data_IF_846735796801
#
_entry.id   IF_846735796801
#
_cell.length_a   1.000
_cell.length_b   1.000
_cell.length_c   1.000
_cell.angle_alpha   90.00
_cell.angle_beta   90.00
_cell.angle_gamma   90.00
#
_symmetry.space_group_name_H-M   'P 1'
#
loop_
_entity.id
_entity.type
_entity.pdbx_description
1 polymer ?
#
# COMPACT_ATOMS: atom_id res chain seq x y z
N UNK A 1 0.51 14.88 -2.27
CA UNK A 1 1.37 15.64 -2.99
C UNK A 1 1.90 14.58 -3.48
N UNK A 2 2.73 15.01 -4.65
CA UNK A 2 3.36 13.82 -5.70
C UNK A 2 4.79 14.30 -5.11
N UNK A 3 5.12 13.14 -4.94
CA UNK A 3 6.99 13.47 -4.52
C UNK A 3 7.93 14.46 -5.13
N UNK A 4 8.89 15.11 -4.60
CA UNK A 4 10.38 15.36 -5.86
C UNK A 4 10.21 14.80 -6.49
N UNK A 5 11.07 13.26 -6.62
CA UNK A 5 11.30 12.36 -7.38
C UNK A 5 10.39 11.97 -8.51
N UNK A 6 9.03 12.33 -8.20
CA UNK A 6 8.19 11.68 -9.29
C UNK A 6 8.14 12.66 -10.29
N UNK A 7 8.03 14.48 -10.04
CA UNK A 7 7.95 15.60 -10.72
C UNK A 7 9.51 15.69 -11.48
N UNK A 8 10.61 15.34 -10.77
CA UNK A 8 11.76 15.08 -11.54
C UNK A 8 11.67 14.76 -12.68
N UNK A 9 11.48 12.87 -12.41
CA UNK A 9 11.46 12.12 -13.62
C UNK A 9 10.70 12.52 -14.23
N UNK A 10 9.17 12.92 -13.87
CA UNK A 10 8.41 13.61 -15.46
C UNK A 10 8.75 14.61 -16.58
N UNK A 11 9.57 15.30 -15.65
CA UNK A 11 10.15 16.28 -16.53
C UNK A 11 11.56 15.90 -17.63
N UNK A 12 11.91 14.47 -17.80
CA UNK A 12 12.62 13.72 -18.40
C UNK A 12 11.82 13.25 -19.79
N UNK A 13 12.15 14.36 -21.05
CA UNK A 13 11.55 14.05 -22.42
C UNK A 13 12.02 12.58 -22.64
N UNK A 14 11.35 11.45 -22.57
CA UNK A 14 11.65 10.23 -22.59
C UNK A 14 10.58 9.93 -23.92
N UNK A 15 10.70 9.21 -24.66
CA UNK A 15 10.05 8.70 -25.97
C UNK A 15 9.36 7.30 -25.44
N UNK A 16 10.09 6.44 -24.37
CA UNK A 16 9.21 5.65 -23.77
C UNK A 16 9.58 5.37 -21.98
N UNK A 17 8.69 4.98 -21.68
CA UNK A 17 8.89 4.93 -19.51
C UNK A 17 8.48 3.67 -19.59
N UNK A 18 9.40 2.84 -18.83
CA UNK A 18 9.23 2.01 -18.20
C UNK A 18 9.46 1.77 -16.88
N UNK A 19 8.66 0.89 -16.00
CA UNK A 19 8.43 0.97 -14.87
C UNK A 19 9.03 -0.62 -14.39
N UNK A 20 10.19 -0.56 -13.09
CA UNK A 20 9.93 -1.85 -12.69
C UNK A 20 9.90 -1.30 -11.36
N UNK A 21 8.74 -2.97 -10.87
CA UNK A 21 8.36 -2.91 -9.14
C UNK A 21 8.81 -3.84 -8.63
N UNK A 22 8.96 -4.38 -7.59
CA UNK A 22 9.31 -5.49 -6.75
C UNK A 22 7.87 -5.95 -6.37
N UNK A 23 7.28 -5.68 -5.88
CA UNK A 23 5.77 -5.43 -5.82
C UNK A 23 4.56 -5.39 -6.43
N UNK A 24 3.76 -6.16 -6.67
CA UNK A 24 2.59 -6.44 -7.93
C UNK A 24 1.62 -5.23 -7.44
N UNK A 25 1.79 -3.92 -7.79
CA UNK A 25 1.05 -3.05 -7.46
C UNK A 25 0.53 -2.90 -5.49
N UNK A 26 1.22 -2.05 -4.97
CA UNK A 26 0.28 -2.26 -3.53
C UNK A 26 -0.97 -1.06 -3.31
N UNK A 27 -2.16 -2.07 -2.52
CA UNK A 27 -3.44 -2.06 -2.89
C UNK A 27 -4.16 -0.69 -2.87
N UNK A 28 -3.31 0.74 -3.07
CA UNK A 28 -4.13 1.94 -2.77
C UNK A 28 -4.34 2.22 -4.35
N UNK A 29 -5.64 2.29 -4.70
CA UNK A 29 -6.02 3.16 -6.24
C UNK A 29 -5.06 4.34 -6.48
N UNK A 30 -4.74 5.27 -5.27
CA UNK A 30 -3.91 6.65 -5.71
C UNK A 30 -2.70 5.77 -6.05
N UNK A 31 -2.15 5.24 -5.91
CA UNK A 31 -0.57 4.40 -5.89
C UNK A 31 -0.74 4.05 -7.63
N UNK A 32 -1.48 2.97 -7.74
CA UNK A 32 -2.16 2.52 -9.21
C UNK A 32 -2.60 3.51 -10.01
N UNK A 33 -2.73 5.08 -9.55
CA UNK A 33 -3.18 5.80 -10.68
C UNK A 33 -1.92 6.82 -11.03
N UNK A 34 -1.44 6.87 -10.09
CA UNK A 34 0.23 7.48 -10.35
C UNK A 34 0.99 6.54 -10.79
N UNK A 35 1.25 5.34 -11.12
CA UNK A 35 2.18 5.03 -12.11
C UNK A 35 1.44 4.40 -13.57
N UNK A 36 0.37 4.70 -13.47
CA UNK A 36 -0.45 5.02 -14.81
C UNK A 36 0.15 6.21 -16.03
N UNK A 37 0.03 6.90 -14.89
CA UNK A 37 0.43 8.30 -15.64
C UNK A 37 1.53 8.61 -15.63
N UNK A 38 2.68 7.84 -15.01
CA UNK A 38 4.03 8.16 -15.34
C UNK A 38 3.71 7.37 -16.32
N UNK A 39 3.84 6.01 -16.75
CA UNK A 39 4.14 5.59 -17.47
C UNK A 39 3.09 5.76 -18.96
N UNK A 40 2.74 6.30 -18.83
CA UNK A 40 1.73 7.14 -20.37
C UNK A 40 1.30 8.41 -20.32
N UNK A 41 1.87 9.49 -19.88
CA UNK A 41 1.78 10.68 -19.51
C UNK A 41 0.35 11.57 -20.83
N UNK A 42 1.30 10.98 -22.05
CA UNK A 42 0.63 11.61 -23.09
C UNK A 42 -1.18 11.36 -23.59
N UNK A 43 -1.60 9.99 -22.72
CA UNK A 43 -3.09 9.54 -22.52
C UNK A 43 -3.45 10.36 -21.74
N UNK A 44 -3.16 10.84 -20.34
CA UNK A 44 -3.92 11.23 -19.18
C UNK A 44 -3.43 12.79 -18.75
N UNK A 45 -2.69 13.12 -19.73
CA UNK A 45 -2.34 14.65 -19.22
C UNK A 45 -4.12 15.69 -19.48
N UNK A 46 -4.66 15.26 -19.74
CA UNK A 46 -6.05 15.81 -19.82
C UNK A 46 -7.15 14.99 -18.75
N UNK A 47 -6.81 14.06 -18.84
CA UNK A 47 -8.22 12.81 -17.80
C UNK A 47 -7.07 12.77 -16.30
N UNK A 48 -6.22 13.48 -16.12
CA UNK A 48 -6.03 13.31 -14.65
C UNK A 48 -6.84 13.09 -13.75
N UNK A 49 -7.53 14.42 -13.78
CA UNK A 49 -8.80 15.09 -12.98
C UNK A 49 -9.55 13.80 -12.84
N UNK A 50 -10.09 13.37 -14.01
CA UNK A 50 -11.40 12.55 -14.53
C UNK A 50 -10.71 11.44 -13.90
N UNK A 51 -9.80 10.69 -13.89
CA UNK A 51 -9.31 9.33 -13.26
C UNK A 51 -9.03 9.39 -11.85
N UNK A 52 -8.65 10.69 -11.05
CA UNK A 52 -8.44 10.97 -9.80
C UNK A 52 -9.90 11.28 -9.91
N UNK A 53 -11.29 11.49 -9.97
CA UNK A 53 -12.27 11.27 -9.58
C UNK A 53 -13.00 9.91 -9.71
N UNK A 54 -12.44 9.01 -10.77
CA UNK A 54 -13.01 7.59 -11.02
C UNK A 54 -12.64 6.97 -9.85
N UNK A 55 -11.33 7.32 -9.08
CA UNK A 55 -10.45 7.07 -8.28
C UNK A 55 -10.42 7.24 -6.54
N UNK A 56 -10.94 8.36 -6.12
CA UNK A 56 -11.53 9.17 -5.09
C UNK A 56 -12.44 9.07 -4.35
N UNK A 57 -13.44 8.57 -5.56
CA UNK A 57 -15.27 8.23 -4.79
C UNK A 57 -15.23 7.56 -4.16
N UNK A 58 -14.83 7.91 -2.75
CA UNK A 58 -15.62 6.97 -1.61
C UNK A 58 -16.78 6.26 -1.83
N UNK A 59 -17.28 4.97 -1.52
CA UNK A 59 -18.42 4.55 -1.37
C UNK A 59 -19.53 5.58 -0.55
N UNK A 60 -20.55 6.14 -1.36
CA UNK A 60 -21.44 7.17 -0.57
C UNK A 60 -21.43 6.17 0.78
N UNK A 61 -21.34 7.18 1.75
CA UNK A 61 -21.57 7.02 3.50
C UNK A 61 -23.14 6.82 3.51
N UNK A 62 -24.04 5.46 3.38
CA UNK A 62 -25.26 5.25 4.01
C UNK A 62 -25.17 5.56 5.33
N UNK A 63 -26.30 6.66 5.72
CA UNK A 63 -26.54 7.15 7.13
C UNK A 63 -26.80 5.95 8.29
N UNK A 64 -26.90 4.50 7.87
CA UNK A 64 -26.92 3.67 8.66
C UNK A 64 -26.15 2.66 8.56
N UNK A 65 -24.98 2.81 8.79
CA UNK A 65 -24.04 2.37 9.42
C UNK A 65 -23.33 0.38 8.63
N UNK A 66 -24.42 0.25 7.70
CA UNK A 66 -24.52 -1.21 6.98
C UNK A 66 -22.92 -1.01 5.82
N UNK A 67 -22.59 -2.17 6.10
CA UNK A 67 -21.16 -2.70 5.79
C UNK A 67 -21.14 -2.81 4.39
N UNK A 68 -21.98 -1.76 3.31
CA UNK A 68 -21.81 -1.92 1.85
C UNK A 68 -21.18 -1.43 1.17
N UNK A 69 -19.97 -0.51 1.70
CA UNK A 69 -19.38 0.62 1.15
C UNK A 69 -17.82 -0.46 0.98
N UNK A 70 -17.80 -1.59 1.05
CA UNK A 70 -16.87 -2.60 0.42
C UNK A 70 -16.99 -3.03 -0.72
N UNK A 71 -18.07 -3.46 -0.98
CA UNK A 71 -18.02 -3.91 -2.40
C UNK A 71 -18.02 -3.08 -3.57
N UNK A 72 -18.49 -1.77 -3.45
CA UNK A 72 -18.30 -0.63 -4.23
C UNK A 72 -16.65 -0.24 -4.58
N UNK A 73 -15.87 -0.01 -2.85
CA UNK A 73 -14.74 0.10 -2.88
C UNK A 73 -13.76 -1.53 -4.07
N UNK A 74 -14.34 -2.59 -3.66
CA UNK A 74 -13.68 -3.56 -4.33
C UNK A 74 -13.80 -3.70 -6.05
N UNK A 75 -15.61 -2.99 -6.50
CA UNK A 75 -15.76 -3.36 -7.78
C UNK A 75 -14.88 -1.68 -8.67
N UNK A 76 -14.32 -0.95 -7.81
CA UNK A 76 -13.49 0.14 -8.53
C UNK A 76 -12.26 -0.35 -8.72
N UNK A 77 -11.51 -0.96 -7.90
CA UNK A 77 -10.52 -1.65 -7.71
C UNK A 77 -10.39 -2.48 -8.83
N UNK A 78 -11.33 -3.55 -9.24
CA UNK A 78 -11.54 -4.05 -9.96
C UNK A 78 -11.45 -3.72 -11.34
N UNK A 79 -12.05 -2.70 -11.50
CA UNK A 79 -11.83 -2.12 -12.73
C UNK A 79 -10.78 -1.53 -13.09
N UNK A 80 -10.19 -0.97 -12.34
CA UNK A 80 -9.12 -0.15 -12.18
C UNK A 80 -8.05 -0.78 -12.52
N UNK A 81 -7.99 -2.31 -11.90
CA UNK A 81 -6.73 -3.36 -12.34
C UNK A 81 -7.40 -3.52 -13.93
N UNK A 82 -8.49 -3.93 -14.33
CA UNK A 82 -8.69 -4.42 -15.95
C UNK A 82 -8.40 -3.44 -17.05
N UNK A 83 -8.01 -1.79 -16.40
CA UNK A 83 -7.71 -0.77 -17.21
C UNK A 83 -6.13 -1.10 -17.41
N UNK A 84 -5.44 -1.38 -16.10
CA UNK A 84 -4.01 -1.70 -16.37
C UNK A 84 -3.66 -2.55 -16.39
N UNK A 85 -4.20 -3.96 -16.86
CA UNK A 85 -3.50 -5.11 -17.19
C UNK A 85 -3.06 -4.83 -18.27
N UNK A 86 -3.29 -4.27 -20.14
CA UNK A 86 -2.52 -4.45 -20.72
C UNK A 86 -1.29 -3.86 -20.50
N UNK A 87 -1.37 -2.72 -19.42
CA UNK A 87 0.00 -2.02 -19.27
C UNK A 87 0.92 -3.15 -18.24
N UNK A 88 0.60 -4.08 -17.58
CA UNK A 88 1.47 -4.50 -16.86
C UNK A 88 1.62 -5.93 -17.26
N UNK A 89 3.24 -6.06 -17.48
CA UNK A 89 3.92 -7.30 -17.39
C UNK A 89 4.69 -8.00 -16.19
N UNK A 90 3.60 -8.51 -16.06
CA UNK A 90 4.13 -9.78 -14.72
C UNK A 90 4.02 -11.29 -14.79
N UNK A 91 4.34 -12.03 -14.50
CA UNK A 91 4.53 -12.91 -14.28
C UNK A 91 4.63 -13.81 -12.31
N UNK A 92 3.83 -14.91 -12.20
CA UNK A 92 3.48 -15.61 -10.83
C UNK A 92 4.20 -16.61 -10.79
N UNK A 93 5.00 -16.29 -10.14
CA UNK A 93 5.30 -17.67 -9.55
C UNK A 93 5.14 -18.65 -9.67
N UNK A 94 4.04 -19.09 -9.76
CA UNK A 94 3.31 -20.59 -10.73
C UNK A 94 4.08 -20.91 -11.69
N UNK A 95 4.03 -19.50 -12.99
CA UNK A 95 4.34 -19.62 -13.77
C UNK A 95 5.97 -19.60 -14.36
N UNK A 96 6.51 -20.06 -13.36
CA UNK A 96 7.79 -20.21 -13.56
C UNK A 96 8.25 -20.93 -13.16
N UNK A 97 7.98 -21.16 -11.71
CA UNK A 97 8.61 -22.29 -11.04
C UNK A 97 8.10 -23.31 -11.18
N UNK A 98 7.93 -24.22 -12.91
CA UNK A 98 7.97 -25.71 -12.62
C UNK A 98 9.04 -25.88 -13.32
N UNK A 99 10.73 -24.78 -13.33
CA UNK A 99 11.80 -25.06 -13.76
C UNK A 99 12.66 -25.18 -12.37
N UNK A 100 12.30 -24.96 -11.06
CA UNK A 100 12.91 -24.77 -9.99
C UNK A 100 12.48 -25.92 -8.75
N UNK A 101 12.97 -26.00 -7.99
CA UNK A 101 12.96 -27.02 -6.57
C UNK A 101 12.26 -26.63 -5.96
N UNK A 102 11.49 -27.32 -5.10
CA UNK A 102 10.22 -26.43 -4.45
C UNK A 102 10.46 -26.04 -3.10
N UNK A 103 10.10 -25.00 -2.80
CA UNK A 103 10.33 -23.99 -2.07
C UNK A 103 9.74 -24.69 -0.38
N UNK A 104 10.66 -25.24 0.49
CA UNK A 104 10.68 -25.21 1.72
C UNK A 104 10.19 -24.13 2.86
N UNK A 105 9.33 -23.88 3.30
CA UNK A 105 9.15 -23.12 4.33
C UNK A 105 8.63 -23.84 6.09
N UNK A 106 9.65 -23.18 6.96
CA UNK A 106 9.19 -23.29 8.24
C UNK A 106 9.21 -22.60 9.03
N UNK A 107 7.88 -22.75 9.36
CA UNK A 107 7.32 -21.79 10.72
C UNK A 107 7.91 -21.93 11.76
N UNK A 108 8.69 -21.16 12.71
CA UNK A 108 9.29 -21.84 13.94
C UNK A 108 8.29 -20.78 15.18
N UNK A 109 8.01 -21.22 15.48
CA UNK A 109 7.73 -20.32 16.62
C UNK A 109 7.94 -19.78 17.82
N UNK A 110 8.73 -18.81 18.40
CA UNK A 110 10.08 -18.49 18.96
C UNK A 110 9.35 -18.02 20.27
N UNK A 111 8.85 -18.87 21.77
CA UNK A 111 8.71 -17.81 22.98
C UNK A 111 9.64 -16.69 23.00
N UNK A 112 9.14 -15.79 23.65
CA UNK A 112 9.85 -14.75 24.14
C UNK A 112 10.23 -14.61 25.13
N UNK A 113 11.72 -14.29 25.59
CA UNK A 113 12.38 -14.41 26.57
C UNK A 113 12.00 -13.65 27.39
N UNK A 114 11.90 -14.27 28.96
CA UNK A 114 11.38 -13.54 30.15
C UNK A 114 11.01 -11.74 29.94
N UNK A 115 12.49 -11.47 30.20
CA UNK A 115 12.94 -9.91 30.19
C UNK A 115 12.07 -9.45 28.88
N UNK A 116 11.97 -10.10 27.34
CA UNK A 116 11.05 -9.20 26.53
C UNK A 116 9.67 -9.85 26.27
N UNK A 117 8.69 -10.25 27.51
CA UNK A 117 7.85 -10.85 27.50
C UNK A 117 7.33 -9.50 28.78
N UNK A 118 8.20 -9.11 29.53
CA UNK A 118 8.19 -8.15 30.72
C UNK A 118 7.81 -6.81 29.72
N UNK A 119 9.06 -6.46 29.03
CA UNK A 119 8.78 -5.11 28.14
C UNK A 119 7.76 -5.30 26.98
N UNK A 120 7.06 -6.24 26.66
CA UNK A 120 6.42 -6.51 25.65
C UNK A 120 4.82 -5.80 26.27
N UNK A 121 4.44 -6.89 27.29
CA UNK A 121 3.95 -6.33 28.31
C UNK A 121 3.21 -5.32 28.62
N UNK A 122 4.99 -4.37 29.21
CA UNK A 122 4.33 -2.89 29.86
C UNK A 122 3.87 -2.13 28.66
N UNK A 123 4.80 -2.26 27.30
CA UNK A 123 4.05 -1.87 25.89
C UNK A 123 2.79 -1.47 26.20
N UNK A 124 1.91 -2.61 26.08
CA UNK A 124 0.95 -3.15 25.65
C UNK A 124 -0.10 -2.61 26.71
N UNK A 125 0.48 -2.50 27.77
CA UNK A 125 -0.51 -1.75 29.03
C UNK A 125 -0.28 -0.58 29.34
N UNK A 126 0.87 0.34 28.86
CA UNK A 126 0.82 1.50 28.30
C UNK A 126 -0.43 1.59 27.03
N UNK A 127 -0.20 1.09 26.18
CA UNK A 127 -1.13 1.60 24.59
C UNK A 127 -2.39 1.41 25.17
N UNK A 128 -2.85 0.81 26.48
CA UNK A 128 -4.43 0.59 26.38
C UNK A 128 -4.81 1.26 27.22
N UNK A 129 -4.05 2.05 28.16
CA UNK A 129 -4.21 2.99 28.55
C UNK A 129 -3.83 4.35 28.43
N UNK A 130 -3.75 4.31 27.21
CA UNK A 130 -3.68 6.15 26.30
C UNK A 130 -5.32 6.20 26.10
N UNK A 131 -5.87 7.44 26.22
CA UNK A 131 -7.39 7.59 25.84
C UNK A 131 -7.07 7.58 24.33
N UNK A 132 -8.10 7.11 23.86
CA UNK A 132 -8.17 7.25 22.26
C UNK A 132 -8.01 8.46 21.26
N UNK A 133 -7.83 9.73 22.34
CA UNK A 133 -7.53 11.01 21.61
C UNK A 133 -6.34 11.45 21.72
N UNK A 134 -5.43 10.53 21.96
CA UNK A 134 -4.13 10.96 22.18
C UNK A 134 -3.32 9.84 20.96
N UNK A 135 -2.25 10.72 20.37
CA UNK A 135 -2.23 9.96 18.50
C UNK A 135 -0.80 8.88 19.27
N UNK A 136 -1.43 7.65 19.26
CA UNK A 136 -0.61 6.09 19.22
C UNK A 136 1.14 6.37 18.93
N UNK A 137 1.16 7.12 17.98
CA UNK A 137 2.34 6.78 17.52
C UNK A 137 3.20 7.98 18.62
N UNK A 138 3.00 8.63 19.21
CA UNK A 138 4.01 9.25 19.96
C UNK A 138 4.72 8.39 21.24
N UNK A 139 3.69 7.74 21.64
CA UNK A 139 3.77 6.96 22.96
C UNK A 139 4.97 5.72 22.38
N UNK A 140 5.56 5.20 20.97
CA UNK A 140 6.26 4.28 20.56
C UNK A 140 7.38 4.48 20.46
N UNK A 141 7.10 5.94 19.92
CA UNK A 141 8.42 6.91 19.85
C UNK A 141 9.60 7.26 21.10
N UNK A 142 8.66 7.69 22.01
CA UNK A 142 8.99 7.98 23.36
C UNK A 142 9.56 6.94 24.10
N UNK A 143 8.84 5.46 23.94
CA UNK A 143 9.87 4.58 24.62
C UNK A 143 11.09 3.82 23.64
N UNK A 144 11.07 4.22 22.74
CA UNK A 144 12.08 3.50 21.74
C UNK A 144 13.43 4.73 21.90
N UNK A 145 12.94 5.72 22.08
CA UNK A 145 14.15 6.70 22.61
C UNK A 145 14.80 6.50 23.78
N UNK A 146 13.73 5.75 25.07
CA UNK A 146 13.76 5.53 26.24
C UNK A 146 15.12 4.40 26.59
N UNK A 147 14.94 3.53 25.59
CA UNK A 147 15.43 2.18 25.51
C UNK A 147 17.31 2.47 25.09
N UNK A 148 17.37 3.57 23.67
CA UNK A 148 18.90 3.68 23.44
C UNK A 148 19.60 4.48 24.51
N UNK A 149 19.13 5.12 25.60
CA UNK A 149 20.39 5.58 26.64
C UNK A 149 20.08 5.08 27.89
#
# INVERSE_FOLDING_TARGET
MLTQRYNTLLRINAQRRILLTGTPLQNSLLELMTLLCFVTPKLFENKTEDIKALFSKKAPKLDDGSEQSNDFEQAQIQRAKNIMKPFILGRLKKDVLSFLSKKTEVMKKVPLLPDQAEKYQYVIDEYKNIDPTTDSYIVMHDYMISLEF
#
